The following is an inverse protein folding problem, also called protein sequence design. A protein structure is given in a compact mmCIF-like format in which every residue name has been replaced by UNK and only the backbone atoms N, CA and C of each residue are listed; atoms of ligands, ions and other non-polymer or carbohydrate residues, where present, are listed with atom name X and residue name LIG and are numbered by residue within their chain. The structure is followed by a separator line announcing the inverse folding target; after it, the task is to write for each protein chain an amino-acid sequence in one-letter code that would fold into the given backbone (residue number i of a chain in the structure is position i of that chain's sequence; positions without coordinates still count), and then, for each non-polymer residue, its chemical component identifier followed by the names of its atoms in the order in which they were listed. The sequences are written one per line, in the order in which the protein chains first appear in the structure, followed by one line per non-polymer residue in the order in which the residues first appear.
data_IF_152787335406
#
_entry.id   IF_152787335406
#
_cell.length_a   1.000
_cell.length_b   1.000
_cell.length_c   1.000
_cell.angle_alpha   90.00
_cell.angle_beta   90.00
_cell.angle_gamma   90.00
#
_symmetry.space_group_name_H-M   'P 1'
#
loop_
_entity.id
_entity.type
_entity.pdbx_description
1 polymer ?
#
# COMPACT_ATOMS: atom_id res chain seq x y z
N UNK A 1 -33.14 -23.56 70.82
CA UNK A 1 -32.57 -22.40 70.96
C UNK A 1 -32.13 -21.21 70.21
N UNK A 2 -32.39 -20.69 69.65
CA UNK A 2 -32.20 -20.12 68.27
C UNK A 2 -30.68 -19.32 68.60
N UNK A 3 -29.64 -19.07 67.84
CA UNK A 3 -28.38 -17.91 68.42
C UNK A 3 -28.25 -17.68 67.17
N UNK A 4 -27.96 -16.54 66.78
CA UNK A 4 -28.08 -15.41 65.84
C UNK A 4 -26.75 -15.70 64.03
N UNK A 5 -27.13 -15.19 63.10
CA UNK A 5 -26.45 -15.00 61.95
C UNK A 5 -25.76 -13.92 62.37
N UNK A 6 -24.48 -14.26 62.15
CA UNK A 6 -23.42 -13.93 62.07
C UNK A 6 -22.50 -13.28 60.16
N UNK A 7 -22.93 -12.20 59.60
CA UNK A 7 -22.57 -11.62 58.41
C UNK A 7 -21.20 -12.28 57.71
N UNK A 8 -21.12 -12.64 56.28
CA UNK A 8 -19.73 -12.70 56.29
C UNK A 8 -18.87 -11.76 55.85
N UNK A 9 -17.64 -11.57 55.89
CA UNK A 9 -16.44 -10.11 56.01
C UNK A 9 -17.66 -9.18 54.71
N UNK A 10 -17.45 -8.15 54.95
CA UNK A 10 -17.65 -7.49 53.34
C UNK A 10 -16.31 -7.39 52.94
N UNK A 11 -16.16 -8.31 51.24
CA UNK A 11 -14.95 -8.23 50.38
C UNK A 11 -14.75 -6.42 50.02
N UNK A 12 -13.51 -5.44 50.55
CA UNK A 12 -13.75 -4.21 50.03
C UNK A 12 -13.21 -4.59 48.39
N UNK A 13 -14.02 -3.56 47.28
CA UNK A 13 -12.98 -3.50 46.33
C UNK A 13 -12.07 -2.67 45.71
N UNK A 14 -11.59 -2.02 46.55
CA UNK A 14 -10.26 -1.15 46.50
C UNK A 14 -8.76 -2.01 46.40
N UNK A 15 -9.11 -3.14 47.45
CA UNK A 15 -7.88 -3.92 47.51
C UNK A 15 -7.23 -4.96 45.89
N UNK A 16 -8.53 -4.65 45.51
CA UNK A 16 -7.94 -6.03 44.29
C UNK A 16 -7.46 -4.94 42.90
N UNK A 17 -8.22 -3.29 42.82
CA UNK A 17 -7.89 -2.35 42.08
C UNK A 17 -6.20 -1.88 42.10
N UNK A 18 -5.45 -2.35 43.34
CA UNK A 18 -4.38 -1.74 43.66
C UNK A 18 -3.38 -2.79 43.49
N UNK A 19 -3.73 -3.74 43.14
CA UNK A 19 -2.34 -5.38 42.67
C UNK A 19 -2.47 -5.29 41.01
N UNK A 20 -3.64 -5.15 40.54
CA UNK A 20 -4.21 -5.21 38.79
C UNK A 20 -3.06 -3.93 38.52
N UNK A 21 -2.73 -2.61 39.31
CA UNK A 21 -1.97 -1.37 38.81
C UNK A 21 -0.74 -1.71 39.01
N UNK A 22 -0.42 -2.19 39.64
CA UNK A 22 1.34 -2.93 40.12
C UNK A 22 1.74 -4.07 38.96
N UNK A 23 0.71 -4.93 38.50
CA UNK A 23 1.31 -5.41 37.55
C UNK A 23 1.26 -4.62 35.60
N UNK A 24 0.76 -4.19 35.68
CA UNK A 24 0.67 -2.93 34.30
C UNK A 24 1.40 -2.47 34.48
N UNK A 25 2.02 -1.87 35.39
CA UNK A 25 3.59 -1.09 35.38
C UNK A 25 4.63 -1.84 34.83
N UNK A 26 4.70 -3.13 35.18
CA UNK A 26 6.33 -4.30 34.81
C UNK A 26 5.64 -4.47 33.03
N UNK A 27 5.18 -4.07 32.39
CA UNK A 27 5.47 -4.33 30.72
C UNK A 27 5.15 -3.09 29.82
N UNK A 28 5.29 -1.63 30.74
CA UNK A 28 5.43 -0.53 30.42
C UNK A 28 7.19 -0.38 29.94
N UNK A 29 8.19 -1.09 30.39
CA UNK A 29 9.11 -0.35 30.29
C UNK A 29 10.31 -1.34 29.06
N UNK A 30 9.31 -1.89 28.16
CA UNK A 30 9.45 -2.57 26.44
C UNK A 30 9.15 -1.85 25.47
N UNK A 31 8.69 -0.97 25.17
CA UNK A 31 8.66 0.05 24.10
C UNK A 31 9.42 1.39 24.01
N UNK A 32 10.75 0.67 22.41
CA UNK A 32 10.97 1.66 22.02
C UNK A 32 10.21 2.59 21.19
N UNK A 33 9.85 3.67 21.40
CA UNK A 33 8.81 4.98 20.79
C UNK A 33 9.51 5.00 19.41
N UNK A 34 9.53 3.83 18.26
CA UNK A 34 9.53 3.89 16.86
C UNK A 34 9.76 5.80 16.32
N UNK A 35 10.09 5.82 15.80
CA UNK A 35 9.99 7.18 15.23
C UNK A 35 9.57 7.25 13.95
N UNK A 36 8.72 8.02 14.25
CA UNK A 36 7.86 7.81 13.10
C UNK A 36 8.45 8.69 12.17
N UNK A 37 9.10 9.40 10.92
CA UNK A 37 9.59 10.28 10.56
C UNK A 37 8.83 10.86 9.34
N UNK A 38 7.99 11.58 9.74
CA UNK A 38 7.13 12.88 8.52
C UNK A 38 8.54 13.38 7.74
N UNK A 39 8.21 12.87 6.26
CA UNK A 39 9.04 14.38 5.69
C UNK A 39 8.10 14.97 5.38
N UNK A 40 7.41 16.02 5.83
CA UNK A 40 6.87 17.53 5.76
C UNK A 40 7.49 18.16 4.52
N UNK A 41 6.75 18.51 3.73
CA UNK A 41 7.71 18.99 2.35
C UNK A 41 5.77 20.13 1.99
N UNK A 42 6.42 21.02 1.82
CA UNK A 42 5.64 22.42 1.75
C UNK A 42 4.12 22.51 1.04
N UNK A 43 3.24 23.24 1.86
CA UNK A 43 2.05 23.26 0.96
C UNK A 43 1.02 22.61 -0.16
N UNK A 44 0.17 22.25 0.03
CA UNK A 44 -0.74 21.50 -0.77
C UNK A 44 -0.90 19.79 -1.22
N UNK A 45 -1.41 19.21 -0.62
CA UNK A 45 -1.94 18.08 -0.67
C UNK A 45 -0.39 17.07 0.01
N UNK A 46 -0.95 16.16 1.25
CA UNK A 46 0.15 16.32 1.98
C UNK A 46 0.09 14.38 1.37
N UNK A 47 1.91 14.35 0.79
CA UNK A 47 2.25 13.38 0.29
C UNK A 47 2.74 11.91 1.77
N UNK A 48 2.47 10.88 2.32
CA UNK A 48 3.01 10.19 3.28
C UNK A 48 3.85 9.28 2.45
N UNK A 49 5.17 8.89 2.75
CA UNK A 49 6.05 8.57 2.68
C UNK A 49 6.30 7.74 3.82
N UNK A 50 6.10 6.48 3.52
CA UNK A 50 6.41 5.44 5.32
C UNK A 50 7.54 4.65 5.19
N UNK A 51 8.93 5.50 5.30
CA UNK A 51 10.15 4.45 5.37
C UNK A 51 9.24 3.59 6.36
N UNK A 52 9.58 2.28 6.08
CA UNK A 52 9.74 1.38 7.28
C UNK A 52 11.09 1.04 7.81
N UNK A 53 11.48 1.03 8.18
CA UNK A 53 12.75 0.37 9.01
C UNK A 53 12.65 -0.83 9.02
N UNK A 54 13.43 -1.78 8.75
CA UNK A 54 13.24 -2.98 8.64
C UNK A 54 14.27 -3.47 10.20
N UNK A 55 13.19 -4.29 10.76
CA UNK A 55 14.59 -4.89 12.10
C UNK A 55 15.38 -5.24 11.41
N UNK A 56 16.70 -5.24 12.28
CA UNK A 56 17.86 -5.78 11.15
C UNK A 56 17.62 -7.47 11.80
N UNK A 57 17.76 -8.36 11.00
CA UNK A 57 17.81 -9.80 10.91
C UNK A 57 19.76 -9.96 11.72
N UNK A 58 19.93 -10.21 12.84
CA UNK A 58 20.85 -10.58 13.37
C UNK A 58 21.09 -12.52 11.93
N UNK A 59 22.08 -12.15 11.58
CA UNK A 59 22.32 -13.04 10.68
C UNK A 59 22.49 -14.84 11.23
N UNK A 60 21.75 -15.49 10.26
CA UNK A 60 22.09 -17.17 9.84
C UNK A 60 21.42 -17.38 8.32
N UNK A 61 22.35 -17.38 7.40
CA UNK A 61 21.82 -18.00 6.20
C UNK A 61 21.20 -18.75 6.07
N UNK A 62 20.16 -18.81 6.22
CA UNK A 62 19.25 -20.14 5.98
C UNK A 62 18.92 -20.60 4.38
N UNK A 63 19.74 -21.87 4.22
CA UNK A 63 19.57 -22.37 3.25
C UNK A 63 18.85 -22.83 2.94
N UNK A 64 18.35 -22.56 1.74
CA UNK A 64 16.97 -22.45 1.06
C UNK A 64 16.38 -24.50 1.27
N UNK A 65 15.59 -23.97 2.17
CA UNK A 65 14.38 -25.24 2.46
C UNK A 65 13.93 -25.34 1.44
N UNK A 66 14.22 -26.44 0.72
CA UNK A 66 13.34 -27.05 0.03
C UNK A 66 11.97 -27.52 0.77
N UNK A 67 11.18 -27.13 1.18
CA UNK A 67 9.94 -27.50 1.40
C UNK A 67 9.11 -28.20 0.41
N UNK A 68 9.03 -29.21 1.10
CA UNK A 68 8.27 -30.73 0.18
C UNK A 68 6.68 -30.09 0.23
N UNK A 69 6.06 -29.98 -0.70
CA UNK A 69 5.10 -30.14 -1.33
C UNK A 69 3.83 -29.70 -1.13
N UNK A 70 3.88 -28.77 -0.05
CA UNK A 70 2.44 -27.78 0.17
C UNK A 70 2.22 -27.05 -1.20
N UNK A 71 1.39 -27.12 -1.99
CA UNK A 71 0.64 -26.58 -3.04
C UNK A 71 0.88 -25.35 -2.49
N UNK A 72 2.37 -24.20 -2.86
CA UNK A 72 1.56 -22.87 -2.73
C UNK A 72 0.60 -22.11 -3.37
N UNK A 73 -0.48 -22.08 -2.48
CA UNK A 73 -1.63 -21.24 -3.00
C UNK A 73 -1.06 -19.82 -3.42
N UNK A 74 -0.90 -19.72 -4.80
CA UNK A 74 -0.21 -18.12 -5.09
C UNK A 74 -1.51 -17.84 -5.86
N UNK A 75 -1.96 -16.73 -4.27
CA UNK A 75 -3.44 -16.24 -4.93
C UNK A 75 -3.01 -14.69 -5.56
N UNK A 76 -3.39 -14.00 -6.39
CA UNK A 76 -3.00 -12.80 -6.99
C UNK A 76 -4.02 -12.30 -6.39
N UNK A 77 -3.63 -10.69 -6.23
CA UNK A 77 -4.66 -9.83 -5.92
C UNK A 77 -5.74 -9.51 -6.45
N UNK A 78 -6.67 -9.07 -6.64
CA UNK A 78 -7.68 -8.73 -7.38
C UNK A 78 -7.37 -7.76 -8.33
N UNK A 79 -8.22 -7.78 -9.83
CA UNK A 79 -7.36 -6.92 -10.66
C UNK A 79 -5.42 -6.78 -11.00
N UNK A 80 -4.61 -7.84 -10.51
CA UNK A 80 -3.52 -7.70 -10.83
C UNK A 80 -3.01 -8.32 -12.26
N UNK A 81 -1.96 -7.05 -12.72
CA UNK A 81 -1.54 -7.50 -13.83
C UNK A 81 -0.20 -6.83 -14.15
N UNK A 82 0.79 -7.31 -14.88
CA UNK A 82 1.94 -6.23 -14.89
C UNK A 82 1.69 -4.95 -16.38
N UNK A 83 2.23 -4.14 -16.08
CA UNK A 83 1.69 -2.81 -16.60
C UNK A 83 3.25 -2.80 -17.55
N UNK A 84 4.41 -2.63 -16.75
CA UNK A 84 5.13 -2.94 -17.68
C UNK A 84 6.52 -3.54 -17.00
N UNK A 85 8.07 -3.97 -17.33
CA UNK A 85 9.04 -4.57 -16.81
C UNK A 85 9.08 -3.68 -15.01
N UNK A 86 8.80 -4.56 -14.20
CA UNK A 86 9.38 -4.22 -12.79
C UNK A 86 8.22 -3.29 -12.60
N UNK A 87 6.43 -2.71 -13.32
CA UNK A 87 5.39 -2.03 -12.68
C UNK A 87 4.43 -3.29 -12.92
N UNK A 88 3.86 -3.21 -11.97
CA UNK A 88 2.64 -4.16 -11.72
C UNK A 88 1.71 -3.17 -10.72
N UNK A 89 0.23 -3.57 -11.08
CA UNK A 89 -0.97 -2.77 -11.04
C UNK A 89 -1.94 -3.65 -10.24
N UNK A 90 -2.33 -3.74 -9.11
CA UNK A 90 -3.51 -4.12 -8.88
C UNK A 90 -4.72 -3.58 -8.16
N UNK A 91 -6.05 -4.10 -7.57
CA UNK A 91 -6.38 -4.02 -6.75
C UNK A 91 -6.06 -4.10 -5.16
N UNK A 92 -6.63 -4.05 -3.94
CA UNK A 92 -6.24 -3.93 -2.79
C UNK A 92 -5.60 -5.20 -1.97
N UNK A 93 -4.40 -5.49 -1.88
CA UNK A 93 -3.82 -6.96 -1.61
C UNK A 93 -4.66 -6.94 0.00
N UNK A 94 -4.73 -8.48 0.23
CA UNK A 94 -5.36 -9.46 1.48
C UNK A 94 -3.79 -9.70 1.94
N UNK A 95 -4.19 -10.21 3.17
CA UNK A 95 -3.47 -11.42 3.57
C UNK A 95 -2.90 -12.89 2.94
N UNK A 96 -4.68 -12.87 1.69
CA UNK A 96 -4.15 -14.56 0.76
C UNK A 96 -3.28 -13.93 -0.19
N UNK A 97 -3.22 -12.69 -0.49
CA UNK A 97 -2.02 -12.63 -1.38
C UNK A 97 -0.67 -12.46 -1.15
N UNK A 98 -0.20 -12.35 -0.13
CA UNK A 98 1.48 -11.74 0.95
C UNK A 98 1.91 -12.94 0.17
N UNK A 99 1.92 -13.99 0.49
CA UNK A 99 2.68 -15.48 -0.65
C UNK A 99 2.97 -14.99 -1.98
N UNK A 100 2.03 -14.35 -2.61
CA UNK A 100 2.26 -14.18 -4.08
C UNK A 100 2.75 -13.13 -4.16
N UNK A 101 2.74 -12.23 -3.74
CA UNK A 101 3.42 -11.02 -3.41
C UNK A 101 5.23 -10.71 -3.03
N UNK A 102 5.31 -11.75 -2.17
CA UNK A 102 6.75 -12.33 -1.98
C UNK A 102 7.50 -12.66 -3.17
N UNK A 103 6.52 -13.65 -4.19
CA UNK A 103 7.42 -13.58 -5.05
C UNK A 103 7.70 -12.97 -6.45
N UNK A 104 6.81 -11.70 -6.28
CA UNK A 104 7.40 -10.60 -7.04
C UNK A 104 8.54 -9.75 -6.54
N UNK A 105 9.36 -9.96 -5.30
CA UNK A 105 10.09 -9.16 -5.23
C UNK A 105 10.20 -7.83 -4.78
N UNK A 106 9.11 -7.22 -4.57
CA UNK A 106 8.71 -5.85 -4.62
C UNK A 106 9.28 -4.85 -3.66
N UNK A 107 10.30 -4.25 -4.15
CA UNK A 107 10.72 -3.35 -3.33
C UNK A 107 9.52 -1.81 -2.48
N UNK A 108 8.82 -1.74 -3.56
CA UNK A 108 8.08 -0.55 -2.97
C UNK A 108 6.53 -0.79 -3.67
N UNK A 109 5.52 -0.17 -2.92
CA UNK A 109 4.03 0.14 -3.09
C UNK A 109 3.72 1.46 -3.68
N UNK A 110 2.77 1.55 -4.03
CA UNK A 110 2.74 2.77 -4.48
C UNK A 110 0.58 3.03 -4.25
N UNK A 111 0.02 3.56 -3.25
CA UNK A 111 -0.73 3.35 -2.35
C UNK A 111 -2.14 4.67 -3.08
N UNK A 112 -2.60 4.41 -3.39
CA UNK A 112 -3.92 5.97 -4.41
C UNK A 112 -4.57 6.03 -3.68
N UNK A 113 -5.14 5.65 -2.16
CA UNK A 113 -6.52 5.74 -1.26
C UNK A 113 -6.06 6.47 -0.03
N UNK A 114 -6.96 7.68 0.42
CA UNK A 114 -6.35 8.24 1.17
C UNK A 114 -6.81 7.67 2.70
N UNK A 115 -7.25 6.23 3.23
CA UNK A 115 -7.44 5.45 4.11
C UNK A 115 -6.17 5.53 4.95
N UNK A 116 -6.05 5.06 6.13
CA UNK A 116 -4.74 4.56 6.48
C UNK A 116 -4.47 2.96 5.77
N UNK A 117 -3.04 2.72 5.54
CA UNK A 117 -3.03 1.74 5.50
C UNK A 117 -2.83 -0.03 6.69
N UNK A 118 -3.89 -0.80 6.23
CA UNK A 118 -3.85 -1.51 7.41
C UNK A 118 -2.65 -2.68 7.64
N UNK A 119 -2.99 -2.31 9.41
CA UNK A 119 -1.84 -2.67 10.03
C UNK A 119 -1.30 -4.73 9.45
N UNK A 120 -1.81 -5.15 9.12
CA UNK A 120 -1.41 -6.97 8.65
C UNK A 120 -0.84 -6.23 7.50
N UNK A 121 -1.48 -5.55 6.67
CA UNK A 121 -0.38 -5.05 5.26
C UNK A 121 1.12 -4.65 6.06
N UNK A 122 0.79 -2.95 6.73
CA UNK A 122 1.88 -2.57 7.26
C UNK A 122 3.39 -3.80 7.72
N UNK A 123 2.66 -4.75 8.96
CA UNK A 123 3.57 -5.94 8.79
C UNK A 123 4.77 -6.07 7.97
N UNK A 124 3.45 -6.84 6.68
CA UNK A 124 4.03 -7.70 5.69
C UNK A 124 5.27 -6.29 5.13
N UNK A 125 4.84 -5.10 4.59
CA UNK A 125 5.73 -4.41 4.45
C UNK A 125 7.10 -4.33 5.31
N UNK A 126 6.84 -4.13 6.72
CA UNK A 126 7.87 -4.28 7.08
C UNK A 126 8.89 -5.19 7.13
N UNK A 127 8.12 -6.96 7.39
CA UNK A 127 8.85 -7.44 7.37
C UNK A 127 9.51 -8.27 6.07
N UNK A 128 9.62 -7.55 5.17
CA UNK A 128 9.88 -7.67 3.62
C UNK A 128 10.60 -6.61 3.48
N UNK A 129 10.92 -5.55 3.71
CA UNK A 129 11.44 -4.42 3.38
C UNK A 129 10.90 -3.40 2.50
N UNK A 130 9.94 -3.22 2.24
CA UNK A 130 9.01 -2.60 0.88
C UNK A 130 8.58 -1.42 1.65
N UNK A 131 9.32 -0.48 0.36
CA UNK A 131 8.37 1.30 0.60
C UNK A 131 6.76 1.88 0.44
N UNK A 132 6.53 2.01 1.34
CA UNK A 132 5.14 2.54 1.11
C UNK A 132 5.08 4.43 0.70
N UNK A 133 4.44 4.47 -0.33
CA UNK A 133 4.44 6.06 -1.00
C UNK A 133 2.39 6.24 -1.50
N UNK A 134 2.24 6.55 -0.04
CA UNK A 134 0.94 7.10 -0.24
C UNK A 134 0.34 8.75 -0.91
N UNK A 135 -0.56 8.41 -2.20
CA UNK A 135 -1.24 9.61 -2.39
C UNK A 135 -2.64 9.43 -2.27
N UNK A 136 -3.30 10.44 -1.64
CA UNK A 136 -4.66 9.81 -1.13
C UNK A 136 -4.99 10.32 -1.77
N UNK A 137 -6.39 9.49 -2.98
CA UNK A 137 -7.08 10.39 -3.88
C UNK A 137 -7.99 9.96 -3.42
N UNK A 138 -8.94 10.54 -3.12
CA UNK A 138 -10.75 10.57 -2.36
C UNK A 138 -11.64 10.14 -3.38
N UNK A 139 -12.18 8.87 -3.10
CA UNK A 139 -13.12 8.24 -3.76
C UNK A 139 -14.70 8.77 -3.77
N UNK A 140 -14.55 9.59 -4.95
CA UNK A 140 -16.38 9.91 -5.28
C UNK A 140 -16.59 8.64 -6.08
N UNK A 141 -18.21 8.63 -6.24
CA UNK A 141 -19.01 7.97 -6.71
C UNK A 141 -19.65 9.54 -8.37
N UNK A 142 -19.66 9.35 -9.52
CA UNK A 142 -20.02 10.12 -10.59
C UNK A 142 -21.34 10.69 -10.20
N UNK A 143 -21.69 11.64 -10.41
CA UNK A 143 -20.85 12.61 -11.31
C UNK A 143 -19.88 13.55 -10.30
N UNK A 144 -19.59 13.80 -9.84
CA UNK A 144 -18.21 14.57 -8.68
C UNK A 144 -17.17 13.86 -8.60
N UNK A 145 -16.69 13.11 -9.55
CA UNK A 145 -15.43 12.24 -9.74
C UNK A 145 -14.36 13.78 -10.17
N UNK A 146 -13.07 13.86 -8.92
CA UNK A 146 -12.18 14.09 -9.30
C UNK A 146 -10.71 13.84 -8.97
N UNK A 147 -10.03 13.55 -10.13
CA UNK A 147 -8.55 13.25 -9.51
C UNK A 147 -8.16 14.44 -9.83
N UNK A 148 -7.42 14.46 -8.74
CA UNK A 148 -6.42 15.83 -8.76
C UNK A 148 -4.56 15.45 -9.66
N UNK A 149 -4.88 15.94 -10.51
CA UNK A 149 -3.46 16.57 -11.32
C UNK A 149 -2.43 15.69 -10.14
N UNK A 150 -2.20 17.11 -9.37
CA UNK A 150 -0.85 17.08 -8.59
C UNK A 150 -0.43 15.68 -7.61
N UNK A 151 -1.45 14.57 -7.23
CA UNK A 151 -1.51 13.53 -6.84
C UNK A 151 -0.60 12.72 -7.75
N UNK A 152 -1.43 12.50 -8.97
CA UNK A 152 -1.03 11.81 -10.25
C UNK A 152 0.05 11.94 -10.61
N UNK A 153 0.63 13.25 -10.61
CA UNK A 153 1.80 13.85 -11.16
C UNK A 153 2.72 13.51 -10.23
N UNK A 154 2.50 13.52 -8.49
CA UNK A 154 3.69 13.36 -7.36
C UNK A 154 4.16 11.72 -7.71
N UNK A 155 3.04 11.00 -8.05
CA UNK A 155 2.96 9.82 -7.95
C UNK A 155 3.84 8.90 -8.77
N UNK A 156 3.71 9.28 -10.12
CA UNK A 156 4.11 9.37 -11.62
C UNK A 156 5.89 9.62 -11.13
N UNK A 157 6.02 10.63 -10.58
CA UNK A 157 7.55 10.99 -10.40
C UNK A 157 8.13 9.39 -9.71
N UNK A 158 7.66 9.20 -9.00
CA UNK A 158 7.92 7.68 -7.64
C UNK A 158 8.14 6.54 -8.46
N UNK A 159 6.93 6.51 -9.47
CA UNK A 159 6.66 5.77 -10.31
C UNK A 159 7.98 5.49 -11.57
N UNK A 160 8.48 6.24 -12.10
CA UNK A 160 9.39 6.67 -13.04
C UNK A 160 10.92 6.77 -12.47
N UNK A 161 11.50 6.61 -11.01
CA UNK A 161 12.59 6.30 -9.94
C UNK A 161 12.20 4.64 -10.28
N UNK A 162 13.67 4.70 -11.12
CA UNK A 162 13.98 3.02 -11.12
C UNK A 162 14.53 2.38 -9.74
N UNK A 163 14.87 3.02 -8.82
CA UNK A 163 15.32 3.04 -7.52
C UNK A 163 14.21 2.12 -6.66
N UNK A 164 12.84 2.59 -7.40
CA UNK A 164 11.61 2.01 -6.44
C UNK A 164 10.98 0.94 -7.11
N UNK A 165 11.84 0.28 -8.02
CA UNK A 165 11.33 -1.02 -8.92
C UNK A 165 11.97 -2.28 -8.19
N UNK A 166 11.22 -3.71 -7.85
CA UNK A 166 9.90 -3.73 -8.70
C UNK A 166 8.48 -2.80 -7.85
N UNK A 167 7.97 -2.26 -8.43
CA UNK A 167 6.40 -1.64 -7.83
C UNK A 167 5.23 -2.00 -8.01
N UNK A 168 4.27 -2.26 -6.91
CA UNK A 168 3.20 -2.36 -7.23
C UNK A 168 2.34 -1.07 -7.28
N UNK A 169 1.13 -0.74 -8.16
CA UNK A 169 0.48 0.30 -8.14
C UNK A 169 -0.65 -0.35 -7.65
N UNK A 170 -1.75 0.26 -6.58
CA UNK A 170 -3.08 -0.21 -6.26
C UNK A 170 -3.74 0.83 -5.57
N UNK A 171 -5.02 0.29 -5.63
CA UNK A 171 -6.30 1.68 -4.72
C UNK A 171 -7.15 0.51 -4.35
N UNK A 172 -8.15 0.88 -3.96
CA UNK A 172 -9.15 -0.24 -3.66
C UNK A 172 -9.56 -1.23 -4.37
N UNK A 173 -9.68 -1.33 -5.81
CA UNK A 173 -10.35 -1.70 -7.26
C UNK A 173 -9.42 -1.98 -8.21
N UNK A 174 -8.08 -1.48 -7.98
CA UNK A 174 -7.08 -1.39 -9.39
C UNK A 174 -7.76 -0.94 -11.10
N UNK A 175 -8.96 -0.03 -10.49
CA UNK A 175 -9.81 0.64 -11.60
C UNK A 175 -9.41 1.80 -12.45
N UNK A 176 -10.40 2.84 -11.22
CA UNK A 176 -10.02 4.24 -11.66
C UNK A 176 -8.64 5.11 -11.13
N UNK A 177 -8.38 5.08 -9.83
CA UNK A 177 -7.23 5.92 -9.79
C UNK A 177 -5.40 5.16 -10.05
N UNK A 178 -5.83 4.00 -10.01
CA UNK A 178 -4.67 2.86 -10.58
C UNK A 178 -4.86 3.20 -12.56
N UNK A 179 -5.70 3.56 -12.63
CA UNK A 179 -5.85 3.01 -14.45
C UNK A 179 -5.67 4.66 -15.10
N UNK A 180 -6.11 5.72 -14.07
CA UNK A 180 -5.21 7.09 -14.59
C UNK A 180 -3.97 7.09 -13.97
N UNK A 181 -3.20 6.51 -13.16
CA UNK A 181 -1.84 6.46 -13.34
C UNK A 181 -1.22 6.12 -14.24
N UNK A 182 -1.69 4.85 -14.41
CA UNK A 182 -1.55 3.86 -15.91
C UNK A 182 -1.29 4.79 -17.18
N UNK A 183 -2.54 5.28 -17.03
CA UNK A 183 -2.76 5.54 -18.63
C UNK A 183 -2.10 6.79 -18.76
N UNK A 184 -1.61 7.24 -18.01
CA UNK A 184 -0.48 8.71 -17.62
C UNK A 184 0.54 8.55 -17.78
N UNK A 185 1.28 7.03 -17.18
CA UNK A 185 2.07 6.52 -17.88
C UNK A 185 2.24 5.88 -19.54
N UNK A 186 1.07 5.16 -19.99
CA UNK A 186 1.05 4.78 -21.60
C UNK A 186 1.16 6.08 -22.10
N UNK A 187 0.51 7.23 -21.92
CA UNK A 187 0.56 8.51 -22.69
C UNK A 187 2.06 9.24 -22.45
N UNK A 188 3.32 9.24 -21.63
CA UNK A 188 4.40 8.77 -21.63
C UNK A 188 4.82 8.28 -22.31
N UNK A 189 4.75 7.32 -22.82
CA UNK A 189 5.28 5.84 -23.60
C UNK A 189 5.04 5.74 -25.17
N UNK A 190 3.98 7.21 -25.57
CA UNK A 190 3.66 7.88 -26.60
C UNK A 190 2.48 6.62 -26.95
N UNK A 191 2.04 6.00 -26.54
CA UNK A 191 0.55 5.36 -26.61
C UNK A 191 -0.24 6.06 -27.78
N UNK A 192 -1.38 5.88 -28.33
CA UNK A 192 -2.47 6.45 -28.95
C UNK A 192 -3.65 6.44 -27.69
N UNK A 193 -4.45 7.61 -27.65
CA UNK A 193 -5.09 7.34 -26.42
C UNK A 193 -6.26 6.65 -26.73
N UNK A 194 -6.80 6.24 -28.01
CA UNK A 194 -7.33 4.61 -27.90
C UNK A 194 -6.74 3.39 -27.45
N UNK A 195 -5.71 2.96 -27.50
CA UNK A 195 -5.17 2.24 -26.82
C UNK A 195 -4.72 2.39 -25.70
N UNK A 196 -4.62 3.18 -24.76
CA UNK A 196 -4.84 3.82 -23.29
C UNK A 196 -6.09 3.62 -22.88
N UNK A 197 -7.18 3.97 -23.91
CA UNK A 197 -8.40 3.60 -23.37
C UNK A 197 -9.05 2.41 -23.16
N UNK A 198 -8.33 1.69 -24.45
CA UNK A 198 -9.01 0.48 -24.11
C UNK A 198 -7.95 -0.67 -23.25
N UNK A 199 -7.26 -0.32 -22.78
CA UNK A 199 -6.33 -1.00 -21.32
C UNK A 199 -7.07 -0.48 -20.48
N UNK A 200 -7.65 0.96 -20.28
CA UNK A 200 -8.24 1.50 -18.80
C UNK A 200 -9.83 0.70 -19.14
N UNK A 201 -10.14 0.66 -19.99
CA UNK A 201 -11.70 -0.09 -20.33
C UNK A 201 -11.49 -1.86 -19.24
N UNK A 202 -10.44 -2.20 -20.43
CA UNK A 202 -10.22 -3.98 -19.92
C UNK A 202 -10.35 -3.87 -18.14
N UNK A 203 -9.81 -3.09 -17.68
CA UNK A 203 -9.47 -2.99 -16.56
C UNK A 203 -10.73 -2.65 -15.82
N UNK A 204 -10.96 -1.87 -16.05
CA UNK A 204 -12.40 -1.05 -14.92
C UNK A 204 -13.99 -1.77 -15.16
N UNK A 205 -13.90 -2.52 -16.65
CA UNK A 205 -14.71 -3.53 -17.10
C UNK A 205 -16.35 -1.99 -16.97
N UNK A 206 -17.26 -2.80 -16.55
CA UNK A 206 -18.43 -2.28 -16.56
C UNK A 206 -19.16 -1.13 -15.20
N UNK A 207 -17.23 -0.87 -14.90
CA UNK A 207 -17.13 0.30 -13.82
C UNK A 207 -16.45 1.23 -14.55
N UNK A 208 -16.11 1.89 -15.85
CA UNK A 208 -15.50 2.26 -16.67
C UNK A 208 -16.34 4.00 -16.28
N UNK A 209 -15.25 4.79 -16.30
CA UNK A 209 -15.84 6.24 -16.27
C UNK A 209 -15.18 6.90 -17.49
N UNK A 210 -16.00 7.90 -17.67
CA UNK A 210 -15.69 8.78 -18.73
C UNK A 210 -14.84 10.26 -18.53
N UNK A 211 -15.14 10.69 -17.19
CA UNK A 211 -14.15 11.33 -16.36
C UNK A 211 -12.43 11.11 -16.53
N UNK A 212 -12.69 9.56 -16.02
CA UNK A 212 -10.87 9.24 -15.92
C UNK A 212 -10.18 9.21 -17.23
N UNK A 213 -10.60 8.64 -18.22
CA UNK A 213 -10.25 9.23 -19.59
C UNK A 213 -10.41 10.59 -20.21
N UNK A 214 -11.25 11.22 -19.72
CA UNK A 214 -11.18 12.60 -19.61
C UNK A 214 -9.89 13.10 -19.27
N UNK A 215 -9.65 13.12 -18.37
CA UNK A 215 -8.47 13.51 -17.53
C UNK A 215 -7.13 12.80 -17.87
N UNK A 216 -7.05 11.67 -18.58
CA UNK A 216 -5.58 10.93 -19.10
C UNK A 216 -5.33 11.66 -20.37
N UNK A 217 -6.61 12.21 -21.34
CA UNK A 217 -6.53 12.87 -22.62
C UNK A 217 -5.95 14.50 -22.31
N UNK A 218 -6.38 14.63 -21.15
CA UNK A 218 -6.18 16.69 -21.08
C UNK A 218 -4.86 16.60 -20.35
N UNK A 219 -4.24 15.58 -19.52
CA UNK A 219 -2.94 15.22 -19.07
C UNK A 219 -1.43 15.64 -19.18
N UNK A 220 -1.50 17.14 -19.47
CA UNK A 220 -0.25 16.99 -19.74
C UNK A 220 1.08 16.57 -19.64
N UNK A 221 2.25 15.95 -20.17
CA UNK A 221 3.00 15.13 -19.90
C UNK A 221 4.17 15.69 -20.15
N UNK A 222 4.42 17.20 -20.49
CA UNK A 222 5.73 18.15 -21.18
C UNK A 222 6.61 18.16 -19.89
N UNK A 223 6.18 18.03 -18.73
CA UNK A 223 6.80 18.03 -17.52
C UNK A 223 7.67 16.80 -17.02
N UNK A 224 7.53 15.97 -17.77
CA UNK A 224 8.07 14.66 -17.61
C UNK A 224 9.18 14.49 -19.01
N UNK A 225 9.12 15.58 -19.89
CA UNK A 225 10.19 15.20 -21.38
C UNK A 225 11.60 15.07 -20.82
N UNK A 226 11.79 15.83 -19.81
CA UNK A 226 13.74 15.64 -19.44
C UNK A 226 13.85 14.20 -18.40
N UNK A 227 12.97 13.63 -18.64
CA UNK A 227 13.37 12.16 -17.51
C UNK A 227 13.23 11.11 -18.60
N UNK A 228 14.80 10.44 -18.73
CA UNK A 228 15.02 9.32 -19.43
C UNK A 228 14.04 8.05 -19.26
N UNK A 229 12.70 8.00 -20.11
CA UNK A 229 12.69 6.60 -19.59
C UNK A 229 13.81 5.26 -20.08
N UNK A 230 14.35 4.59 -19.07
CA UNK A 230 14.71 3.38 -18.90
C UNK A 230 14.40 2.15 -19.76
N UNK A 231 12.69 2.23 -19.89
CA UNK A 231 12.52 1.30 -20.36
C UNK A 231 12.77 0.87 -21.50
N UNK A 232 13.93 0.24 -21.95
CA UNK A 232 14.08 -0.72 -22.85
C UNK A 232 13.85 -1.68 -22.92
N UNK A 233 13.27 -2.55 -23.67
CA UNK A 233 12.74 -4.05 -23.77
C UNK A 233 14.49 -4.40 -24.08
N UNK A 234 14.40 -5.22 -22.12
CA UNK A 234 15.48 -6.32 -22.18
C UNK A 234 15.17 -7.22 -23.36
N UNK A 235 16.10 -7.03 -24.25
CA UNK A 235 16.34 -7.90 -25.72
C UNK A 235 16.15 -9.45 -25.25
N UNK A 236 15.27 -9.92 -25.50
CA UNK A 236 15.01 -11.28 -25.54
C UNK A 236 14.72 -11.77 -27.21
#
# INVERSE_FOLDING_TARGET
RLDPLTSPPKINPDSQFQTLSSEMKLVENTMTTDKFTTTEDDGEGVCRTIEVAAVGRNGEADAFRVVSGEEINLIPPLNFSMVDNGIFRSGFPDSANFSFLQTLGLRSIIYMCPEPYPESNIQFLKSNGIKLFQFGIEGKKEPFVNIPDHKIRKALKVLLDEKNHPVLIHCKRGKHRTGCLVGCLRKLQKWCLTSIFDEYQRFAAAKARVSDQRFMEIFDVSSFSHIPMSFSCSIR
#
